data_IF_597387824819
#
_entry.id   IF_597387824819
#
_cell.length_a   1.000
_cell.length_b   1.000
_cell.length_c   1.000
_cell.angle_alpha   90.00
_cell.angle_beta   90.00
_cell.angle_gamma   90.00
#
_symmetry.space_group_name_H-M   'P 1'
#
loop_
_entity.id
_entity.type
_entity.pdbx_description
1 polymer ?
#
# COMPACT_ATOMS: atom_id res chain seq x y z
N UNK A 1 64.61 27.31 49.59
CA UNK A 1 63.38 27.64 49.30
C UNK A 1 62.86 27.39 47.66
N UNK A 2 63.21 26.66 47.08
CA UNK A 2 63.06 25.57 45.99
C UNK A 2 61.67 24.32 45.84
N UNK A 3 61.67 23.56 47.16
CA UNK A 3 60.53 22.72 47.31
C UNK A 3 59.35 23.16 47.31
N UNK A 4 59.42 24.14 47.79
CA UNK A 4 57.35 24.86 48.08
C UNK A 4 57.14 25.41 46.66
N UNK A 5 58.13 25.85 45.62
CA UNK A 5 57.58 26.63 44.32
C UNK A 5 57.50 25.10 43.63
N UNK A 6 58.14 24.20 43.43
CA UNK A 6 58.12 23.16 42.72
C UNK A 6 56.38 22.34 42.54
N UNK A 7 56.12 22.21 43.94
CA UNK A 7 54.80 21.55 44.41
C UNK A 7 53.39 22.73 44.29
N UNK A 8 53.76 24.01 44.13
CA UNK A 8 53.11 25.10 43.66
C UNK A 8 53.03 25.08 42.16
N UNK A 9 53.88 24.62 41.20
CA UNK A 9 53.49 24.32 39.83
C UNK A 9 53.46 22.99 39.83
N UNK A 10 53.68 22.38 39.87
CA UNK A 10 52.74 21.08 39.85
C UNK A 10 51.46 20.45 40.21
N UNK A 11 51.07 21.39 41.11
CA UNK A 11 50.08 21.48 41.51
C UNK A 11 49.06 22.45 40.68
N UNK A 12 49.28 23.34 39.32
CA UNK A 12 48.80 24.13 38.64
C UNK A 12 49.20 23.23 37.81
N UNK A 13 50.02 22.17 37.08
CA UNK A 13 49.48 21.65 35.93
C UNK A 13 48.69 20.47 36.14
N UNK A 14 48.43 19.87 37.51
CA UNK A 14 47.16 19.25 37.64
C UNK A 14 45.94 19.30 37.66
N UNK A 15 45.71 21.04 37.81
CA UNK A 15 44.60 21.68 38.05
C UNK A 15 44.25 21.68 36.45
N UNK A 16 45.17 22.17 35.82
CA UNK A 16 44.86 22.79 34.47
C UNK A 16 44.90 21.30 33.54
N UNK A 17 45.61 20.00 33.73
CA UNK A 17 45.25 18.86 33.09
C UNK A 17 43.81 18.42 33.69
N UNK A 18 43.15 18.39 34.61
CA UNK A 18 41.80 18.50 35.00
C UNK A 18 40.95 19.10 34.49
N UNK A 19 41.18 20.57 34.31
CA UNK A 19 40.05 21.60 33.55
C UNK A 19 40.59 21.21 32.05
N UNK A 20 40.99 21.03 31.28
CA UNK A 20 41.47 20.58 30.07
C UNK A 20 40.63 19.04 29.65
N UNK A 21 40.54 18.40 30.79
CA UNK A 21 40.20 17.01 30.76
C UNK A 21 38.25 17.01 30.78
N UNK A 22 37.71 17.71 31.72
CA UNK A 22 36.96 18.37 32.27
C UNK A 22 36.02 19.22 30.82
N UNK A 23 36.65 19.96 30.46
CA UNK A 23 36.56 20.65 29.22
C UNK A 23 36.12 19.64 27.76
N UNK A 24 37.15 18.79 27.77
CA UNK A 24 37.20 17.90 26.50
C UNK A 24 36.40 16.54 27.37
N UNK A 25 35.79 16.82 28.24
CA UNK A 25 34.45 15.57 28.74
C UNK A 25 32.74 16.43 28.48
N UNK A 26 33.37 18.19 28.77
CA UNK A 26 32.47 18.81 28.02
C UNK A 26 31.69 19.29 26.82
N UNK A 27 33.07 19.11 25.96
CA UNK A 27 33.03 19.16 24.28
C UNK A 27 32.89 17.70 24.04
N UNK A 28 33.15 16.61 24.41
CA UNK A 28 32.80 15.25 24.18
C UNK A 28 31.33 15.03 24.59
N UNK A 29 30.81 15.81 25.10
CA UNK A 29 28.73 15.37 24.81
C UNK A 29 28.83 16.12 23.24
N UNK A 30 29.88 15.56 22.64
CA UNK A 30 29.02 15.89 21.16
C UNK A 30 28.31 14.98 21.15
N UNK A 31 26.80 15.56 21.05
CA UNK A 31 25.72 15.72 20.17
C UNK A 31 25.45 13.95 19.10
N UNK A 32 25.61 13.38 19.90
CA UNK A 32 25.97 11.89 19.53
C UNK A 32 24.77 10.90 19.43
N UNK A 33 23.12 11.80 20.05
CA UNK A 33 21.97 11.36 19.84
C UNK A 33 20.80 12.02 19.15
N UNK A 34 21.68 12.97 17.65
CA UNK A 34 20.42 13.93 17.04
C UNK A 34 20.85 13.01 15.58
N UNK A 35 20.90 12.17 15.32
CA UNK A 35 20.46 11.02 14.35
C UNK A 35 19.21 10.30 14.84
N UNK A 36 18.61 11.22 15.53
CA UNK A 36 17.47 10.79 15.34
C UNK A 36 16.36 10.59 13.49
N UNK A 37 16.56 9.19 13.32
CA UNK A 37 15.77 8.74 12.23
C UNK A 37 14.92 9.74 11.48
N UNK A 38 15.57 10.59 10.63
CA UNK A 38 15.00 11.89 9.83
C UNK A 38 13.59 11.09 9.00
N UNK A 39 13.57 10.13 8.82
CA UNK A 39 12.54 9.21 8.03
C UNK A 39 11.08 9.06 9.15
N UNK A 40 10.81 10.36 9.33
CA UNK A 40 9.51 10.46 10.34
C UNK A 40 8.63 9.38 10.22
N UNK A 41 7.75 8.70 10.68
CA UNK A 41 6.86 8.08 10.87
C UNK A 41 5.55 7.91 9.46
N UNK A 42 5.78 9.11 8.74
CA UNK A 42 5.20 9.09 7.60
C UNK A 42 6.09 8.69 6.68
N UNK A 43 7.56 8.89 6.23
CA UNK A 43 8.10 8.06 5.45
C UNK A 43 8.34 6.93 5.67
N UNK A 44 8.46 6.12 6.91
CA UNK A 44 8.46 4.55 7.15
C UNK A 44 7.47 4.24 6.71
N UNK A 45 6.16 4.62 6.92
CA UNK A 45 5.04 3.79 6.67
C UNK A 45 4.84 4.52 5.05
N UNK A 46 5.21 5.47 4.55
CA UNK A 46 5.24 5.14 3.10
C UNK A 46 6.08 3.68 2.20
N UNK A 47 7.00 3.87 3.30
CA UNK A 47 8.17 2.67 2.62
C UNK A 47 7.52 1.48 2.29
N UNK A 48 6.62 1.09 3.71
CA UNK A 48 6.11 -0.30 3.78
C UNK A 48 4.74 -0.13 3.45
N UNK A 49 3.84 1.27 2.67
CA UNK A 49 3.13 0.59 1.86
C UNK A 49 3.44 0.11 0.50
N UNK A 50 4.79 0.79 0.03
CA UNK A 50 5.08 0.94 -1.27
C UNK A 50 6.35 -0.80 -1.22
N UNK A 51 6.50 -1.19 -0.16
CA UNK A 51 7.11 -2.33 -0.34
C UNK A 51 6.01 -3.32 -0.37
N UNK A 52 4.86 -2.96 0.04
CA UNK A 52 3.80 -4.57 0.25
C UNK A 52 3.16 -4.12 -1.13
N UNK A 53 3.02 -2.70 -1.74
CA UNK A 53 2.40 -2.56 -3.06
C UNK A 53 3.53 -3.40 -4.58
N UNK A 54 4.30 -3.49 -3.98
CA UNK A 54 5.58 -4.32 -4.90
C UNK A 54 5.76 -5.40 -5.16
N UNK A 55 5.43 -6.19 -3.53
CA UNK A 55 5.36 -7.24 -3.54
C UNK A 55 4.07 -8.05 -3.55
N UNK A 56 3.27 -7.63 -3.69
CA UNK A 56 1.63 -7.81 -4.19
C UNK A 56 1.73 -7.90 -5.85
N UNK A 57 2.27 -6.46 -6.50
CA UNK A 57 2.23 -7.47 -7.75
C UNK A 57 3.62 -8.36 -8.48
N UNK A 58 4.66 -8.58 -7.69
CA UNK A 58 5.57 -9.40 -7.78
C UNK A 58 4.77 -10.63 -7.41
N UNK A 59 4.24 -10.94 -6.56
CA UNK A 59 3.44 -12.44 -6.18
C UNK A 59 2.16 -12.35 -6.87
N UNK A 60 1.79 -11.49 -7.39
CA UNK A 60 0.27 -12.08 -8.39
C UNK A 60 0.71 -11.92 -9.77
N UNK A 61 1.68 -11.33 -10.41
CA UNK A 61 2.12 -11.38 -11.90
C UNK A 61 1.92 -12.74 -12.28
N UNK A 62 2.05 -14.06 -11.79
CA UNK A 62 1.79 -15.47 -12.38
C UNK A 62 0.56 -15.75 -13.34
N UNK A 63 -0.97 -14.72 -12.08
CA UNK A 63 -1.85 -14.56 -12.50
C UNK A 63 -2.24 -13.68 -13.82
N UNK A 64 -2.02 -12.52 -13.69
CA UNK A 64 -2.34 -11.97 -14.97
C UNK A 64 -1.38 -12.09 -16.45
N UNK A 65 -0.12 -13.04 -15.76
CA UNK A 65 0.07 -13.43 -17.10
C UNK A 65 -0.84 -14.62 -17.74
N UNK A 66 -1.46 -15.80 -16.54
CA UNK A 66 -2.43 -16.25 -16.95
C UNK A 66 -3.43 -16.05 -17.98
N UNK A 67 -4.36 -14.71 -17.28
CA UNK A 67 -4.98 -14.28 -17.93
C UNK A 67 -4.94 -13.60 -19.01
N UNK A 68 -3.54 -13.00 -19.22
CA UNK A 68 -3.33 -12.22 -20.72
C UNK A 68 -3.32 -13.61 -21.59
N UNK A 69 -2.93 -14.73 -21.55
CA UNK A 69 -3.40 -15.85 -22.15
C UNK A 69 -4.06 -16.51 -22.48
N UNK A 70 -5.18 -15.66 -22.18
CA UNK A 70 -6.66 -16.10 -21.75
C UNK A 70 -6.66 -18.04 -21.27
N UNK A 71 -5.84 -18.23 -20.50
CA UNK A 71 -6.26 -19.14 -19.40
C UNK A 71 -6.35 -19.32 -18.24
N UNK A 72 -7.89 -18.74 -18.22
CA UNK A 72 -8.88 -18.14 -17.02
C UNK A 72 -8.51 -19.23 -16.00
N UNK A 73 -9.54 -20.73 -16.69
CA UNK A 73 -9.70 -21.59 -15.88
C UNK A 73 -7.77 -21.97 -15.04
N UNK A 74 -6.44 -21.91 -14.73
CA UNK A 74 -5.33 -21.68 -14.38
C UNK A 74 -5.14 -21.03 -13.58
N UNK A 75 -5.36 -19.36 -13.98
CA UNK A 75 -5.49 -18.14 -13.67
C UNK A 75 -6.56 -18.30 -12.27
N UNK A 76 -7.82 -18.79 -12.02
CA UNK A 76 -8.53 -18.86 -11.17
C UNK A 76 -8.10 -19.38 -10.19
N UNK A 77 -7.65 -21.17 -10.62
CA UNK A 77 -6.69 -22.06 -9.84
C UNK A 77 -5.70 -21.23 -8.82
N UNK A 78 -5.25 -20.56 -9.32
CA UNK A 78 -3.77 -19.75 -9.39
C UNK A 78 -4.64 -18.85 -8.16
N UNK A 79 -5.28 -18.07 -8.56
CA UNK A 79 -6.59 -17.52 -7.45
C UNK A 79 -6.62 -18.05 -6.15
N UNK A 80 -7.15 -19.18 -6.04
CA UNK A 80 -7.62 -20.11 -4.84
C UNK A 80 -6.15 -20.75 -4.22
N UNK A 81 -5.18 -20.71 -4.76
CA UNK A 81 -3.67 -21.12 -4.33
C UNK A 81 -2.94 -20.18 -3.42
N UNK A 82 -3.73 -19.20 -4.16
CA UNK A 82 -2.55 -17.98 -3.44
C UNK A 82 -3.59 -17.61 -2.01
N UNK A 83 -4.92 -17.27 -2.71
CA UNK A 83 -5.79 -17.22 -1.29
C UNK A 83 -5.76 -18.04 0.02
N UNK A 84 -5.05 -19.07 0.39
CA UNK A 84 -4.69 -19.79 1.08
C UNK A 84 -3.39 -19.18 1.65
N UNK A 85 -2.56 -18.90 0.69
CA UNK A 85 -1.35 -18.15 1.49
C UNK A 85 -1.87 -16.71 1.54
N UNK A 86 -2.85 -15.47 1.27
CA UNK A 86 -2.97 -14.61 1.65
C UNK A 86 -4.89 -14.62 1.95
N UNK A 87 -5.17 -15.14 2.93
CA UNK A 87 -6.24 -15.03 2.97
C UNK A 87 -6.57 -13.56 3.50
N UNK A 88 -7.97 -13.20 2.28
CA UNK A 88 -8.67 -11.75 2.66
C UNK A 88 -7.86 -10.52 2.11
N UNK A 89 -6.90 -10.68 1.09
CA UNK A 89 -6.43 -10.19 0.43
C UNK A 89 -7.08 -9.79 -0.62
N UNK A 90 -7.60 -7.82 -0.42
CA UNK A 90 -8.21 -7.57 -1.44
C UNK A 90 -8.03 -7.63 -2.77
N UNK A 91 -6.78 -7.77 -3.29
CA UNK A 91 -5.69 -7.71 -4.74
C UNK A 91 -6.79 -9.11 -5.57
N UNK A 92 -6.42 -9.89 -4.53
CA UNK A 92 -7.01 -11.48 -5.34
C UNK A 92 -8.66 -11.31 -5.78
N UNK A 93 -9.43 -10.44 -4.92
CA UNK A 93 -10.92 -9.92 -5.34
C UNK A 93 -10.70 -9.20 -6.84
N UNK A 94 -9.42 -8.45 -7.13
CA UNK A 94 -9.27 -7.30 -8.34
C UNK A 94 -9.34 -8.62 -9.28
N UNK A 95 -8.32 -9.81 -8.76
CA UNK A 95 -7.74 -10.28 -10.12
C UNK A 95 -8.96 -11.24 -10.71
N UNK A 96 -9.50 -11.82 -9.35
CA UNK A 96 -10.59 -12.71 -9.34
C UNK A 96 -11.52 -11.83 -10.62
N UNK A 97 -12.08 -10.72 -9.83
CA UNK A 97 -13.13 -9.55 -10.83
C UNK A 97 -12.57 -9.77 -12.39
N UNK A 98 -11.42 -9.47 -12.27
CA UNK A 98 -10.65 -9.64 -14.13
C UNK A 98 -11.34 -10.42 -14.68
N UNK A 99 -11.03 -11.61 -14.44
CA UNK A 99 -11.24 -12.84 -14.88
C UNK A 99 -12.03 -12.86 -15.49
N UNK A 100 -13.52 -13.19 -14.27
CA UNK A 100 -14.90 -13.33 -14.19
C UNK A 100 -15.00 -12.49 -15.44
N UNK A 101 -15.07 -11.20 -15.68
CA UNK A 101 -15.45 -9.71 -16.43
C UNK A 101 -15.21 -10.83 -18.12
N UNK A 102 -14.40 -10.66 -18.19
CA UNK A 102 -13.15 -11.73 -19.75
C UNK A 102 -14.26 -12.80 -19.89
N UNK A 103 -14.76 -13.77 -18.71
CA UNK A 103 -15.74 -15.13 -19.10
C UNK A 103 -16.62 -14.49 -18.98
N UNK A 104 -17.31 -13.44 -19.33
CA UNK A 104 -18.62 -12.85 -19.39
C UNK A 104 -19.59 -13.06 -18.32
N UNK A 105 -19.14 -13.63 -16.72
CA UNK A 105 -19.68 -13.79 -15.85
C UNK A 105 -19.88 -12.02 -14.89
N UNK A 106 -20.63 -11.12 -15.66
CA UNK A 106 -20.02 -9.47 -15.88
C UNK A 106 -20.45 -9.52 -14.38
N UNK A 107 -21.64 -9.99 -14.07
CA UNK A 107 -22.19 -9.38 -12.49
C UNK A 107 -21.42 -9.68 -11.44
N UNK A 108 -21.31 -11.04 -11.36
CA UNK A 108 -19.89 -11.68 -10.03
C UNK A 108 -18.66 -10.75 -10.47
N UNK A 109 -18.09 -10.52 -11.63
CA UNK A 109 -16.73 -9.72 -11.68
C UNK A 109 -16.94 -8.32 -10.95
N UNK A 110 -18.05 -7.59 -11.34
CA UNK A 110 -18.12 -6.47 -10.79
C UNK A 110 -18.55 -6.48 -9.47
N UNK A 111 -18.70 -7.50 -8.46
CA UNK A 111 -19.11 -7.94 -7.06
C UNK A 111 -17.91 -7.92 -6.60
N UNK A 112 -16.97 -8.62 -7.29
CA UNK A 112 -14.93 -9.03 -6.59
C UNK A 112 -14.68 -7.27 -6.88
N UNK A 113 -14.86 -6.68 -7.77
CA UNK A 113 -13.98 -5.39 -7.69
C UNK A 113 -14.67 -4.31 -6.68
N UNK A 114 -16.12 -4.27 -6.47
CA UNK A 114 -16.28 -3.24 -5.30
C UNK A 114 -16.43 -4.13 -4.15
N UNK A 115 -16.07 -5.61 -3.86
CA UNK A 115 -15.44 -5.75 -2.82
C UNK A 115 -14.05 -5.63 -2.17
N UNK A 116 -12.87 -5.54 -3.39
CA UNK A 116 -11.51 -5.18 -3.62
C UNK A 116 -11.26 -3.46 -2.76
N UNK A 117 -12.46 -2.81 -3.68
CA UNK A 117 -12.43 -1.76 -3.38
C UNK A 117 -13.12 -0.67 -1.75
N UNK A 118 -14.20 -1.65 -1.26
CA UNK A 118 -14.87 -1.55 0.11
C UNK A 118 -13.68 -1.79 0.96
N UNK A 119 -12.48 -2.51 1.06
CA UNK A 119 -12.04 -3.06 1.82
C UNK A 119 -10.27 -2.25 1.29
N UNK A 120 -10.03 -2.08 0.75
CA UNK A 120 -9.36 -0.92 0.21
C UNK A 120 -9.29 -0.05 -1.07
N UNK A 121 -9.31 1.59 -0.35
CA UNK A 121 -9.60 2.68 -1.41
C UNK A 121 -8.57 3.29 -2.59
N UNK A 122 -7.40 2.46 -2.26
CA UNK A 122 -6.09 2.80 -3.06
C UNK A 122 -6.43 2.17 -4.45
N UNK A 123 -7.41 1.43 -4.64
CA UNK A 123 -7.49 0.49 -6.16
C UNK A 123 -8.22 1.80 -7.29
N UNK A 124 -9.10 2.99 -6.58
CA UNK A 124 -9.73 3.80 -7.24
C UNK A 124 -8.17 5.31 -6.60
N UNK A 125 -7.40 5.48 -6.14
CA UNK A 125 -6.73 6.18 -5.94
C UNK A 125 -5.69 6.49 -7.02
N UNK A 126 -5.89 7.38 -7.95
CA UNK A 126 -5.16 7.46 -9.18
C UNK A 126 -3.01 7.55 -8.80
N UNK A 127 -3.29 8.00 -7.62
CA UNK A 127 -1.49 8.07 -6.97
C UNK A 127 -1.02 7.08 -6.43
N UNK A 128 -1.85 5.80 -6.16
CA UNK A 128 -1.40 4.55 -5.46
C UNK A 128 -0.73 3.34 -6.41
N UNK A 129 0.22 2.64 -6.28
CA UNK A 129 0.43 1.95 -6.78
C UNK A 129 -0.28 0.67 -7.85
N UNK A 130 -1.30 0.45 -6.54
CA UNK A 130 -1.65 -0.92 -6.67
C UNK A 130 -3.42 -0.42 -7.55
N UNK A 131 -3.01 1.10 -8.01
CA UNK A 131 -4.73 1.50 -8.55
C UNK A 131 -4.79 0.82 -9.86
N UNK A 132 -6.11 0.46 -10.04
CA UNK A 132 -7.07 -0.25 -10.86
C UNK A 132 -7.99 1.07 -11.59
N UNK A 133 -7.55 2.12 -11.32
CA UNK A 133 -9.16 2.99 -11.60
C UNK A 133 -9.25 3.22 -13.03
N UNK A 134 -8.46 3.08 -14.19
CA UNK A 134 -9.05 2.82 -15.75
C UNK A 134 -9.98 1.90 -15.58
N UNK A 135 -9.14 0.24 -15.41
CA UNK A 135 -9.81 -0.83 -15.39
C UNK A 135 -11.17 -0.75 -14.93
N UNK A 136 -11.42 -0.67 -13.87
CA UNK A 136 -13.03 -0.35 -13.10
C UNK A 136 -13.23 0.89 -13.59
N UNK A 137 -13.12 2.08 -13.82
CA UNK A 137 -13.79 2.98 -14.83
C UNK A 137 -14.49 2.28 -16.28
N UNK A 138 -13.50 1.66 -16.79
CA UNK A 138 -14.12 1.00 -18.07
C UNK A 138 -15.09 0.08 -17.95
N UNK A 139 -14.84 -0.73 -16.48
CA UNK A 139 -15.83 -1.82 -16.18
C UNK A 139 -17.17 -0.79 -15.77
N UNK A 140 -17.14 -0.08 -14.84
CA UNK A 140 -18.42 0.53 -14.88
C UNK A 140 -19.20 1.09 -15.87
N UNK A 141 -18.57 2.33 -17.05
CA UNK A 141 -18.95 2.48 -18.65
C UNK A 141 -19.49 1.23 -19.14
N UNK A 142 -19.00 0.42 -19.53
CA UNK A 142 -19.43 -0.54 -20.57
C UNK A 142 -20.06 -1.13 -19.78
N UNK A 143 -20.39 -1.76 -18.47
CA UNK A 143 -21.27 -2.15 -17.87
C UNK A 143 -22.97 -1.69 -17.23
N UNK A 144 -22.81 -0.23 -17.24
CA UNK A 144 -24.10 0.61 -16.60
C UNK A 144 -25.13 0.41 -17.63
N UNK A 145 -24.91 0.42 -19.09
CA UNK A 145 -26.03 0.44 -19.86
C UNK A 145 -26.58 -1.13 -19.98
N UNK A 146 -26.11 -1.89 -20.05
CA UNK A 146 -26.35 -3.00 -20.15
C UNK A 146 -26.82 -3.33 -19.03
N UNK A 147 -26.54 -3.31 -17.89
CA UNK A 147 -27.53 -4.05 -16.85
C UNK A 147 -28.42 -3.18 -16.80
N UNK A 148 -28.44 -1.65 -17.04
CA UNK A 148 -30.19 -1.66 -16.80
C UNK A 148 -30.83 -2.26 -17.82
N UNK A 149 -30.65 -2.04 -18.87
CA UNK A 149 -31.14 -2.27 -19.70
C UNK A 149 -31.84 -4.04 -20.08
N UNK A 150 -31.23 -4.96 -19.28
CA UNK A 150 -31.02 -5.51 -18.36
C UNK A 150 -31.94 -6.21 -17.15
N UNK A 151 -32.15 -4.82 -16.37
CA UNK A 151 -32.85 -5.12 -15.63
C UNK A 151 -34.61 -4.25 -15.26
N UNK A 152 -34.56 -3.75 -16.75
CA UNK A 152 -35.71 -3.42 -17.28
C UNK A 152 -36.71 -4.37 -18.19
N UNK A 153 -35.70 -5.45 -18.90
CA UNK A 153 -36.29 -6.66 -19.45
C UNK A 153 -37.13 -7.66 -18.56
N UNK A 154 -35.82 -7.93 -17.66
CA UNK A 154 -35.91 -9.06 -16.63
C UNK A 154 -35.81 -8.33 -15.21
N UNK A 155 -36.64 -7.79 -14.62
CA UNK A 155 -36.56 -7.36 -12.97
C UNK A 155 -36.03 -8.25 -12.01
N UNK A 156 -34.71 -8.81 -12.09
CA UNK A 156 -34.39 -9.83 -11.10
C UNK A 156 -33.50 -9.25 -9.83
N UNK A 157 -33.43 -9.57 -8.85
CA UNK A 157 -32.76 -9.32 -7.55
C UNK A 157 -30.79 -9.05 -8.17
N UNK A 158 -30.66 -9.93 -9.20
CA UNK A 158 -29.05 -10.03 -9.61
C UNK A 158 -28.62 -8.74 -10.37
N UNK A 159 -29.39 -8.40 -10.75
CA UNK A 159 -29.21 -6.96 -11.97
C UNK A 159 -29.50 -5.69 -11.23
N UNK A 160 -30.53 -5.81 -10.13
CA UNK A 160 -30.88 -4.59 -9.06
C UNK A 160 -29.03 -4.57 -8.80
N UNK A 161 -28.67 -5.68 -7.58
CA UNK A 161 -28.03 -5.44 -6.88
C UNK A 161 -26.34 -5.21 -7.74
N UNK A 162 -25.95 -5.43 -9.10
CA UNK A 162 -25.19 -5.42 -10.11
C UNK A 162 -25.20 -3.71 -10.12
N UNK A 163 -26.44 -3.15 -10.75
CA UNK A 163 -26.72 -1.59 -10.74
C UNK A 163 -26.44 -1.20 -9.43
N UNK A 164 -26.70 -1.33 -7.95
CA UNK A 164 -26.19 -0.83 -7.15
C UNK A 164 -24.79 -0.38 -6.82
N UNK A 165 -23.91 -2.13 -7.30
CA UNK A 165 -22.73 -2.07 -6.82
C UNK A 165 -22.05 -1.12 -8.05
N UNK A 166 -22.21 -0.58 -9.37
CA UNK A 166 -21.47 0.06 -10.20
C UNK A 166 -21.49 1.58 -9.79
N UNK A 167 -22.83 1.75 -9.15
CA UNK A 167 -23.36 3.44 -8.77
C UNK A 167 -22.13 3.43 -7.69
N UNK A 168 -22.22 2.44 -7.00
CA UNK A 168 -21.03 2.73 -5.80
C UNK A 168 -19.50 2.73 -6.22
N UNK A 169 -19.05 2.03 -7.29
CA UNK A 169 -17.89 1.84 -7.72
C UNK A 169 -17.61 3.49 -8.32
N UNK A 170 -18.65 3.81 -9.42
CA UNK A 170 -18.54 5.28 -9.80
C UNK A 170 -19.08 6.40 -8.91
N UNK A 171 -19.03 5.96 -8.06
CA UNK A 171 -18.95 7.40 -6.96
C UNK A 171 -17.25 7.17 -5.98
N UNK A 172 -17.26 5.92 -5.74
CA UNK A 172 -15.62 5.91 -5.16
C UNK A 172 -14.76 6.28 -6.68
N UNK A 173 -14.52 6.28 -7.83
CA UNK A 173 -14.17 6.82 -8.40
C UNK A 173 -14.22 8.59 -8.71
N UNK A 174 -15.32 8.74 -8.89
CA UNK A 174 -15.54 10.61 -8.20
C UNK A 174 -14.75 10.99 -7.29
N UNK A 175 -15.01 10.66 -6.01
CA UNK A 175 -14.33 11.20 -5.37
C UNK A 175 -12.60 11.11 -4.47
N UNK A 176 -11.98 10.22 -5.42
CA UNK A 176 -10.47 9.95 -5.55
C UNK A 176 -9.79 10.61 -6.12
N UNK A 177 -10.04 12.27 -6.52
CA UNK A 177 -9.48 12.80 -6.73
C UNK A 177 -9.05 14.29 -5.95
N UNK A 178 -9.15 13.85 -4.54
CA UNK A 178 -8.82 14.99 -3.50
C UNK A 178 -7.87 14.71 -2.65
#
# INVERSE_FOLDING_TARGET
MRDRFDKICLLAIVVTLIAIVAFASGFVRSDKNRVGDERGPAVERAIQEQVRANFLLETFEPVEQLKEKREYAAALLKVQELEKSYPGEPHLQILRGSILVEQGALTEGIARYAAAVRVNGDYVDANSRLNRRTEITRLVEDSLPGIKSSLEADPNPTYKKALKTLYYLQSRLAGGCE
#
